data_IF_837099737811
#
_entry.id   IF_837099737811
#
_cell.length_a   1.000
_cell.length_b   1.000
_cell.length_c   1.000
_cell.angle_alpha   90.00
_cell.angle_beta   90.00
_cell.angle_gamma   90.00
#
_symmetry.space_group_name_H-M   'P 1'
#
loop_
_entity.id
_entity.type
_entity.pdbx_description
1 polymer ?
#
# COMPACT_ATOMS: atom_id res chain seq x y z
N UNK A 1 -14.43 -6.07 35.75
CA UNK A 1 -14.78 -7.18 35.05
C UNK A 1 -14.13 -6.99 33.75
N UNK A 2 -12.83 -7.39 33.32
CA UNK A 2 -12.67 -7.28 32.28
C UNK A 2 -13.08 -7.85 30.87
N UNK A 3 -13.28 -6.84 29.89
CA UNK A 3 -14.01 -7.07 28.62
C UNK A 3 -13.20 -7.81 27.74
N UNK A 4 -13.56 -9.54 27.93
CA UNK A 4 -13.39 -10.76 27.16
C UNK A 4 -13.71 -10.22 25.83
N UNK A 5 -12.93 -8.99 24.91
CA UNK A 5 -13.36 -8.53 23.73
C UNK A 5 -12.89 -9.85 23.27
N UNK A 6 -14.00 -10.95 22.19
CA UNK A 6 -13.65 -12.04 21.41
C UNK A 6 -12.53 -11.59 20.66
N UNK A 7 -11.31 -11.98 20.08
CA UNK A 7 -10.40 -12.18 19.17
C UNK A 7 -11.13 -11.55 17.68
N UNK A 8 -11.13 -10.36 17.36
CA UNK A 8 -11.21 -10.29 16.54
C UNK A 8 -10.80 -10.59 15.19
N UNK A 9 -11.34 -11.46 14.18
CA UNK A 9 -10.96 -11.65 12.73
C UNK A 9 -10.76 -10.32 11.85
N UNK A 10 -9.37 -10.80 11.66
CA UNK A 10 -8.36 -9.66 10.56
C UNK A 10 -8.92 -10.52 9.13
N UNK A 11 -9.00 -9.87 7.85
CA UNK A 11 -9.36 -10.54 6.64
C UNK A 11 -7.93 -9.66 5.89
N UNK A 12 -7.43 -10.78 5.13
CA UNK A 12 -6.16 -10.41 4.82
C UNK A 12 -6.57 -10.62 3.47
N UNK A 13 -5.93 -9.61 2.61
CA UNK A 13 -6.11 -9.89 0.77
C UNK A 13 -4.53 -9.46 0.15
N UNK A 14 -4.34 -9.65 -1.52
CA UNK A 14 -3.29 -9.46 -1.74
C UNK A 14 -3.85 -9.34 -2.95
N UNK A 15 -3.11 -8.21 -3.83
CA UNK A 15 -3.40 -8.12 -4.97
C UNK A 15 -2.08 -8.52 -6.13
N UNK A 16 -1.96 -8.99 -7.29
CA UNK A 16 -0.78 -9.42 -7.55
C UNK A 16 -0.97 -8.37 -9.37
N UNK A 17 -0.23 -9.49 -10.39
CA UNK A 17 -0.35 -8.60 -11.60
C UNK A 17 -1.01 -9.41 -12.69
N UNK A 18 -1.24 -8.52 -13.41
CA UNK A 18 -2.04 -9.02 -14.58
C UNK A 18 -2.02 -10.33 -15.25
N UNK A 19 -0.59 -10.30 -15.24
CA UNK A 19 0.21 -11.50 -15.97
C UNK A 19 -0.08 -13.01 -15.25
N UNK A 20 -0.89 -14.19 -15.03
CA UNK A 20 -0.50 -15.23 -14.20
C UNK A 20 0.60 -15.90 -14.45
N UNK A 21 1.87 -15.37 -15.36
CA UNK A 21 3.26 -16.21 -14.58
C UNK A 21 3.85 -15.40 -14.49
N UNK A 22 3.69 -14.02 -14.26
CA UNK A 22 4.18 -13.19 -13.27
C UNK A 22 4.03 -13.92 -11.91
N UNK A 23 2.78 -13.84 -11.51
CA UNK A 23 2.00 -14.28 -10.46
C UNK A 23 2.56 -15.90 -9.90
N UNK A 24 2.36 -16.68 -10.69
CA UNK A 24 3.07 -18.44 -10.59
C UNK A 24 4.99 -17.71 -9.90
N UNK A 25 5.49 -17.20 -10.27
CA UNK A 25 6.74 -16.86 -9.82
C UNK A 25 7.23 -16.13 -8.82
N UNK A 26 5.91 -15.02 -8.30
CA UNK A 26 6.01 -14.79 -6.76
C UNK A 26 5.02 -15.58 -5.91
N UNK A 27 4.52 -16.69 -6.18
CA UNK A 27 3.21 -16.85 -5.27
C UNK A 27 4.25 -17.50 -3.74
N UNK A 28 5.22 -18.30 -4.03
CA UNK A 28 5.60 -19.13 -2.71
C UNK A 28 6.34 -17.58 -1.97
N UNK A 29 7.08 -16.65 -2.69
CA UNK A 29 7.11 -15.48 -1.49
C UNK A 29 6.08 -14.60 -1.18
N UNK A 30 5.14 -14.63 -1.78
CA UNK A 30 3.64 -14.35 -0.99
C UNK A 30 3.38 -15.18 0.28
N UNK A 31 3.06 -16.38 -0.16
CA UNK A 31 2.88 -17.46 0.65
C UNK A 31 3.86 -17.80 1.92
N UNK A 32 5.35 -17.33 1.87
CA UNK A 32 5.66 -17.09 2.95
C UNK A 32 5.81 -16.08 3.92
N UNK A 33 5.66 -14.60 3.31
CA UNK A 33 5.40 -13.54 3.65
C UNK A 33 3.64 -13.99 4.46
N UNK A 34 3.33 -13.72 3.78
CA UNK A 34 1.50 -14.20 4.43
C UNK A 34 1.89 -15.22 5.64
N UNK A 35 2.39 -16.35 5.77
CA UNK A 35 2.52 -17.11 6.84
C UNK A 35 3.48 -16.66 8.31
N UNK A 36 4.52 -15.84 8.02
CA UNK A 36 4.96 -15.02 8.52
C UNK A 36 4.30 -13.99 9.87
N UNK A 37 3.30 -13.53 8.94
CA UNK A 37 2.47 -12.28 9.05
C UNK A 37 1.27 -13.05 10.18
N UNK A 38 0.71 -13.97 9.28
CA UNK A 38 -0.58 -14.84 10.39
C UNK A 38 0.44 -15.28 11.63
N UNK A 39 1.74 -15.70 11.54
CA UNK A 39 2.59 -16.08 13.16
C UNK A 39 2.39 -14.73 14.10
N UNK A 40 3.00 -13.48 13.52
CA UNK A 40 3.10 -12.52 14.32
C UNK A 40 1.62 -12.27 14.98
N UNK A 41 0.44 -12.01 14.00
CA UNK A 41 -1.01 -11.56 14.48
C UNK A 41 -1.31 -13.00 15.66
N UNK A 42 -1.05 -14.05 15.53
CA UNK A 42 -1.46 -15.43 16.23
C UNK A 42 -0.99 -15.15 17.68
N UNK A 43 0.34 -14.41 17.60
CA UNK A 43 1.43 -13.98 18.66
C UNK A 43 0.69 -13.37 19.68
N UNK A 44 0.09 -12.21 19.15
CA UNK A 44 -0.78 -10.87 19.73
C UNK A 44 -2.34 -11.52 19.82
N UNK A 45 -2.74 -12.90 19.82
CA UNK A 45 -3.85 -13.13 20.39
C UNK A 45 -5.38 -12.63 19.39
N UNK A 46 -4.65 -12.83 18.15
CA UNK A 46 -5.73 -12.33 16.94
C UNK A 46 -5.82 -13.73 16.11
N UNK A 47 -6.87 -13.58 15.30
CA UNK A 47 -7.06 -14.41 14.13
C UNK A 47 -7.03 -13.95 13.06
N UNK A 48 -5.92 -14.03 11.69
CA UNK A 48 -5.99 -13.54 10.49
C UNK A 48 -5.82 -14.92 9.63
N UNK A 49 -7.39 -14.41 8.66
CA UNK A 49 -8.02 -15.00 7.60
C UNK A 49 -7.73 -14.73 6.60
N UNK A 50 -7.28 -15.46 4.83
CA UNK A 50 -7.53 -15.00 3.74
C UNK A 50 -8.80 -14.84 3.18
N UNK A 51 -9.21 -13.53 2.53
CA UNK A 51 -10.22 -12.95 1.82
C UNK A 51 -10.63 -13.83 0.66
N UNK A 52 -9.68 -14.63 0.28
CA UNK A 52 -9.73 -15.05 -1.30
C UNK A 52 -8.93 -16.17 -0.97
N UNK A 53 -9.85 -17.53 -2.12
CA UNK A 53 -8.84 -18.54 -2.17
C UNK A 53 -7.88 -18.43 -3.09
N UNK A 54 -6.87 -19.69 -3.12
CA UNK A 54 -6.26 -19.99 -4.00
C UNK A 54 -6.34 -20.89 -5.30
N UNK A 55 -5.88 -20.31 -6.51
CA UNK A 55 -6.85 -20.59 -7.71
C UNK A 55 -5.72 -21.57 -8.18
N UNK A 56 -6.21 -22.88 -8.18
CA UNK A 56 -5.82 -24.15 -8.62
C UNK A 56 -5.26 -23.50 -9.72
N UNK A 57 -6.01 -23.78 -10.75
CA UNK A 57 -5.81 -23.63 -12.19
C UNK A 57 -5.06 -22.82 -12.75
N UNK A 58 -4.85 -21.65 -11.81
CA UNK A 58 -3.68 -20.45 -12.10
C UNK A 58 -2.81 -20.98 -11.30
N UNK A 59 -2.25 -21.57 -10.06
CA UNK A 59 -1.06 -21.54 -9.42
C UNK A 59 -0.53 -20.50 -8.56
N UNK A 60 -1.66 -19.77 -8.37
CA UNK A 60 -1.42 -18.64 -7.55
C UNK A 60 -2.37 -17.85 -6.56
N UNK A 61 -2.56 -17.63 -5.79
CA UNK A 61 -3.69 -17.26 -4.77
C UNK A 61 -3.57 -15.25 -4.60
N UNK A 62 -3.39 -14.70 -5.79
CA UNK A 62 -2.98 -13.39 -5.70
C UNK A 62 -4.65 -12.79 -6.33
N UNK A 63 -5.44 -11.58 -6.24
CA UNK A 63 -6.36 -10.89 -6.70
C UNK A 63 -5.76 -10.10 -8.36
N UNK A 64 -6.15 -11.04 -9.12
CA UNK A 64 -5.08 -10.50 -10.79
C UNK A 64 -6.32 -9.66 -11.43
N UNK A 65 -7.57 -9.59 -11.34
CA UNK A 65 -8.08 -8.12 -11.92
C UNK A 65 -9.02 -7.72 -11.15
N UNK A 66 -9.74 -6.48 -11.81
CA UNK A 66 -10.43 -5.49 -11.47
C UNK A 66 -12.17 -6.26 -10.90
N UNK A 67 -12.33 -6.57 -11.23
CA UNK A 67 -13.75 -8.03 -11.73
C UNK A 67 -13.58 -8.82 -10.55
N UNK A 68 -12.13 -9.44 -10.07
CA UNK A 68 -12.47 -10.43 -8.94
C UNK A 68 -12.03 -9.54 -7.87
N UNK A 69 -11.07 -8.54 -7.35
CA UNK A 69 -11.29 -7.65 -6.51
C UNK A 69 -12.20 -7.34 -5.84
N UNK A 70 -12.97 -6.78 -7.32
CA UNK A 70 -14.81 -6.33 -6.98
C UNK A 70 -15.70 -7.66 -6.16
N UNK A 71 -15.62 -8.76 -6.73
CA UNK A 71 -16.13 -10.05 -6.14
C UNK A 71 -15.30 -10.11 -4.70
N UNK A 72 -14.32 -10.00 -4.48
CA UNK A 72 -13.93 -10.62 -3.08
C UNK A 72 -14.22 -9.00 -2.27
N UNK A 73 -14.60 -8.23 -2.11
CA UNK A 73 -14.81 -6.87 -1.67
C UNK A 73 -16.20 -7.19 -1.37
N UNK A 74 -17.20 -8.00 -2.29
CA UNK A 74 -18.26 -8.53 -1.77
C UNK A 74 -18.65 -9.03 -0.91
N UNK A 75 -17.75 -9.82 -1.03
CA UNK A 75 -17.96 -11.39 0.12
C UNK A 75 -17.40 -11.22 1.47
N UNK A 76 -16.48 -10.38 1.76
CA UNK A 76 -15.73 -10.19 2.79
C UNK A 76 -16.44 -8.73 3.80
N UNK A 77 -16.37 -9.31 4.85
CA UNK A 77 -17.17 -8.26 6.31
C UNK A 77 -16.28 -6.18 5.80
N UNK A 78 -17.04 -5.63 5.22
CA UNK A 78 -16.71 -4.09 5.11
C UNK A 78 -16.27 -3.43 6.54
N UNK A 79 -16.87 -3.52 7.60
CA UNK A 79 -16.58 -2.94 8.82
C UNK A 79 -14.90 -4.02 9.38
N UNK A 80 -14.44 -5.39 9.19
CA UNK A 80 -14.02 -5.77 9.70
C UNK A 80 -12.21 -5.24 9.47
N UNK A 81 -11.52 -5.29 10.53
CA UNK A 81 -10.10 -5.08 9.99
C UNK A 81 -9.34 -5.64 8.25
N UNK A 82 -8.64 -5.25 7.90
CA UNK A 82 -8.30 -5.85 6.94
C UNK A 82 -6.78 -5.31 6.20
N UNK A 83 -6.20 -6.05 6.22
CA UNK A 83 -4.87 -6.04 6.24
C UNK A 83 -4.38 -6.41 4.52
N UNK A 84 -3.84 -5.77 3.83
CA UNK A 84 -3.26 -5.73 2.44
C UNK A 84 -1.78 -6.48 2.31
N UNK A 85 -1.62 -7.18 2.26
CA UNK A 85 -0.17 -7.94 2.35
C UNK A 85 0.25 -8.16 1.37
N UNK A 86 1.95 -7.41 1.09
CA UNK A 86 2.30 -7.36 -0.04
C UNK A 86 4.09 -8.31 -0.17
N UNK A 87 4.15 -9.09 -0.70
CA UNK A 87 5.52 -9.76 -1.16
C UNK A 87 6.07 -9.53 -2.49
N UNK A 88 5.33 -9.08 -3.52
CA UNK A 88 5.77 -8.81 -4.43
C UNK A 88 4.93 -7.36 -5.11
N UNK A 89 5.50 -6.99 -6.13
CA UNK A 89 4.67 -5.58 -7.39
C UNK A 89 3.24 -6.29 -7.09
N UNK A 90 3.12 -4.98 -7.51
CA UNK A 90 0.64 -5.34 -7.34
C UNK A 90 0.26 -4.21 -7.88
N UNK A 91 -0.84 -4.69 -9.00
CA UNK A 91 -1.60 -3.85 -9.48
C UNK A 91 -2.78 -3.11 -8.64
N UNK A 92 -2.48 -1.52 -8.28
CA UNK A 92 -3.84 -1.10 -7.25
C UNK A 92 -5.10 -1.02 -7.88
N UNK A 93 -4.89 -0.84 -9.58
CA UNK A 93 -6.42 -0.54 -9.63
C UNK A 93 -7.34 -2.07 -9.58
N UNK A 94 -6.56 -3.27 -8.73
CA UNK A 94 -7.39 -4.33 -9.08
C UNK A 94 -8.24 -4.48 -7.68
N UNK A 95 -7.49 -3.28 -6.39
CA UNK A 95 -8.52 -3.27 -5.24
C UNK A 95 -9.03 -1.78 -5.15
N UNK A 96 -8.18 -0.86 -5.93
CA UNK A 96 -8.82 0.07 -5.27
C UNK A 96 -10.07 0.37 -5.21
N UNK A 97 -10.82 0.03 -5.79
CA UNK A 97 -12.38 0.28 -6.30
C UNK A 97 -13.14 -0.29 -4.60
N UNK A 98 -12.47 -1.63 -4.09
CA UNK A 98 -12.48 -1.73 -3.00
C UNK A 98 -12.59 -1.24 -1.75
N UNK A 99 -11.13 -0.79 -1.67
CA UNK A 99 -10.88 -0.31 -0.37
C UNK A 99 -11.49 1.13 -0.45
N UNK A 100 -11.60 1.69 -1.45
CA UNK A 100 -12.38 3.11 -1.56
C UNK A 100 -13.93 3.00 -0.51
N UNK A 101 -13.91 1.75 -0.39
CA UNK A 101 -15.69 1.96 0.08
C UNK A 101 -15.43 0.62 0.97
N UNK A 102 -14.21 0.44 1.56
CA UNK A 102 -14.04 -0.25 2.87
C UNK A 102 -14.00 0.74 4.11
N UNK A 103 -14.80 0.11 5.36
CA UNK A 103 -15.21 0.87 6.20
C UNK A 103 -14.06 0.92 7.43
N UNK A 104 -14.06 -0.64 8.11
CA UNK A 104 -12.65 -0.91 8.59
C UNK A 104 -11.04 -0.33 8.47
N UNK A 105 -11.20 -0.58 9.82
CA UNK A 105 -9.35 -0.09 9.81
C UNK A 105 -8.58 -0.68 8.73
N UNK A 106 -7.83 -0.48 7.61
CA UNK A 106 -6.72 -0.72 6.56
C UNK A 106 -5.16 -0.73 7.02
N UNK A 107 -4.59 -1.51 7.30
CA UNK A 107 -3.12 -1.60 7.13
C UNK A 107 -2.85 -2.10 5.98
N UNK A 108 -1.94 -1.72 5.54
CA UNK A 108 -0.98 -2.09 4.17
C UNK A 108 0.22 -2.35 4.83
N UNK A 109 0.73 -3.73 4.43
CA UNK A 109 1.87 -4.65 5.49
C UNK A 109 2.60 -5.07 4.00
N UNK A 110 4.35 -5.16 4.60
CA UNK A 110 5.13 -5.78 3.51
C UNK A 110 6.30 -6.15 3.87
N UNK A 111 6.86 -7.09 3.60
CA UNK A 111 8.11 -7.64 4.06
C UNK A 111 9.67 -6.46 2.49
N UNK A 112 10.28 -6.08 3.47
CA UNK A 112 11.30 -4.55 2.83
C UNK A 112 12.77 -5.73 1.93
N UNK A 113 13.08 -6.61 2.24
CA UNK A 113 13.92 -7.74 1.74
C UNK A 113 13.46 -9.00 1.11
N UNK A 114 14.76 -9.75 0.39
CA UNK A 114 14.60 -10.62 -0.53
C UNK A 114 14.72 -10.61 -1.65
N UNK A 115 14.75 -11.41 -2.87
CA UNK A 115 14.17 -11.40 -4.01
C UNK A 115 12.85 -10.74 -4.06
N UNK A 116 12.24 -10.74 -4.00
CA UNK A 116 11.22 -9.78 -4.04
C UNK A 116 10.64 -9.01 -2.93
N UNK A 117 10.89 -7.99 -3.04
CA UNK A 117 10.78 -6.76 -1.87
C UNK A 117 9.10 -6.16 -1.78
N UNK A 118 8.60 -6.46 -1.24
CA UNK A 118 7.14 -6.20 -1.24
C UNK A 118 6.96 -4.70 -0.81
N UNK A 119 8.17 -4.22 -0.59
CA UNK A 119 7.99 -3.06 0.13
C UNK A 119 7.70 -1.59 -1.04
N UNK A 120 8.02 -2.17 -2.52
CA UNK A 120 7.62 -1.51 -3.26
C UNK A 120 6.52 -1.71 -4.03
N UNK A 121 5.72 -2.58 -4.12
CA UNK A 121 4.14 -3.21 -4.00
C UNK A 121 3.36 -1.97 -2.94
N UNK A 122 4.23 -2.26 -1.48
CA UNK A 122 3.19 -1.18 -0.47
C UNK A 122 3.54 0.12 -0.60
N UNK A 123 4.48 0.41 -1.80
CA UNK A 123 4.40 2.22 -1.47
C UNK A 123 3.91 2.71 -2.93
N UNK A 124 4.03 1.42 -3.69
CA UNK A 124 3.09 2.03 -4.89
C UNK A 124 0.94 2.54 -4.44
N UNK A 125 0.76 0.98 -3.50
CA UNK A 125 -0.58 0.61 -2.88
C UNK A 125 -1.09 2.04 -2.04
N UNK A 126 -0.09 2.51 -1.16
CA UNK A 126 -0.01 3.89 0.06
C UNK A 126 -0.16 4.83 -0.93
N UNK A 127 0.34 5.26 -1.85
CA UNK A 127 0.22 6.50 -3.18
C UNK A 127 -0.99 6.76 -4.36
N UNK A 128 -1.92 5.32 -3.94
CA UNK A 128 -2.69 5.26 -5.07
C UNK A 128 -4.17 5.40 -3.58
N UNK A 129 -3.95 4.79 -2.49
CA UNK A 129 -4.84 5.28 -1.08
C UNK A 129 -4.58 6.60 -0.97
N UNK A 130 -3.57 7.43 -1.19
CA UNK A 130 -3.72 8.68 -0.66
C UNK A 130 -4.42 9.65 -1.83
N UNK A 131 -3.83 9.66 -2.85
CA UNK A 131 -4.19 9.99 -3.71
C UNK A 131 -6.08 9.87 -4.07
N UNK A 132 -6.45 8.41 -3.48
CA UNK A 132 -7.99 8.03 -3.34
C UNK A 132 -8.68 8.64 -2.26
N UNK A 133 -8.26 9.55 -1.07
CA UNK A 133 -8.46 9.88 0.32
C UNK A 133 -8.73 8.95 1.14
N UNK A 134 -8.24 7.94 0.94
CA UNK A 134 -8.74 6.49 1.77
C UNK A 134 -7.69 6.67 2.85
N UNK A 135 -8.39 6.57 4.01
CA UNK A 135 -7.36 6.58 5.38
C UNK A 135 -6.58 5.39 5.82
N UNK A 136 -5.35 5.13 6.02
CA UNK A 136 -4.89 3.85 6.10
C UNK A 136 -3.78 3.92 7.06
N UNK A 137 -3.17 2.59 7.64
CA UNK A 137 -2.14 2.62 8.46
C UNK A 137 -0.84 1.81 7.43
N UNK A 138 0.30 2.23 8.04
CA UNK A 138 1.23 1.43 6.90
C UNK A 138 2.55 0.50 7.98
N UNK A 139 3.15 -0.87 7.85
CA UNK A 139 4.03 -1.43 8.20
C UNK A 139 4.58 -2.01 7.66
N UNK A 140 5.80 -2.02 7.74
CA UNK A 140 6.71 -2.90 6.93
C UNK A 140 8.01 -3.36 8.24
N UNK A 141 8.37 -4.78 7.33
CA UNK A 141 9.56 -5.17 8.18
C UNK A 141 10.43 -6.30 7.33
N UNK A 142 11.43 -7.06 7.42
CA UNK A 142 11.95 -7.79 7.15
C UNK A 142 11.30 -9.55 7.19
N UNK A 143 10.84 -9.92 8.31
CA UNK A 143 10.58 -10.81 8.82
C UNK A 143 9.54 -10.80 9.71
N UNK A 144 8.57 -9.36 10.14
CA UNK A 144 7.58 -9.15 10.87
C UNK A 144 7.83 -9.88 12.39
N UNK A 145 9.03 -9.95 12.79
CA UNK A 145 9.07 -10.35 14.43
C UNK A 145 10.25 -9.54 14.97
N UNK A 146 10.60 -8.26 14.65
CA UNK A 146 10.90 -7.18 15.26
C UNK A 146 9.97 -6.63 16.37
N UNK A 147 10.66 -5.95 17.37
CA UNK A 147 10.07 -5.50 18.57
C UNK A 147 9.50 -4.62 17.90
N UNK A 148 10.11 -3.64 17.11
CA UNK A 148 9.39 -2.13 16.79
C UNK A 148 8.11 -2.60 15.69
N UNK A 149 8.04 -3.67 15.02
CA UNK A 149 7.19 -4.41 13.96
C UNK A 149 6.11 -4.55 14.79
N UNK A 150 6.00 -5.41 15.94
CA UNK A 150 4.95 -6.17 16.84
C UNK A 150 4.28 -5.15 17.54
N UNK A 151 5.33 -4.29 18.31
CA UNK A 151 5.10 -2.92 18.98
C UNK A 151 3.96 -2.34 18.20
N UNK A 152 4.07 -1.46 16.92
CA UNK A 152 3.24 -1.08 15.63
C UNK A 152 1.84 -1.61 15.37
N UNK A 153 2.41 -3.17 15.55
CA UNK A 153 1.17 -4.53 15.14
C UNK A 153 0.17 -4.40 15.74
N UNK A 154 0.49 -4.32 17.30
CA UNK A 154 -0.15 -4.51 18.44
C UNK A 154 -1.08 -2.94 18.69
N UNK A 155 -0.26 -1.95 18.58
CA UNK A 155 -1.11 -0.76 18.35
C UNK A 155 -2.19 -0.57 17.63
N UNK A 156 -2.16 -0.96 15.88
CA UNK A 156 -3.06 -1.10 15.00
C UNK A 156 -4.51 -2.15 15.60
N UNK A 157 -3.90 -3.33 15.82
CA UNK A 157 -4.64 -4.03 16.57
C UNK A 157 -5.83 -3.77 17.75
N UNK A 158 -4.86 -2.82 18.42
CA UNK A 158 -5.79 -2.16 19.77
C UNK A 158 -6.95 -0.72 18.78
N UNK A 159 -6.24 -0.68 18.77
CA UNK A 159 -6.80 0.79 17.91
C UNK A 159 -7.12 1.11 16.62
N UNK A 160 -7.05 0.79 15.79
CA UNK A 160 -7.46 0.90 14.08
C UNK A 160 -6.41 1.55 13.27
N UNK A 161 -4.92 1.55 14.33
CA UNK A 161 -4.16 2.99 13.64
C UNK A 161 -2.69 2.68 14.28
N UNK A 162 -1.97 3.56 13.45
CA UNK A 162 -0.39 3.44 13.47
C UNK A 162 0.04 4.49 14.08
N UNK A 163 0.79 5.50 14.48
CA UNK A 163 1.39 6.10 14.60
C UNK A 163 3.03 6.10 14.59
N UNK A 164 3.27 6.93 13.68
CA UNK A 164 5.23 6.99 13.28
C UNK A 164 5.14 8.05 13.91
N UNK A 165 6.60 7.95 14.79
CA UNK A 165 7.75 8.90 14.86
C UNK A 165 8.23 9.91 13.78
N UNK A 166 7.52 11.24 13.85
CA UNK A 166 8.22 12.10 12.33
C UNK A 166 9.39 12.48 13.16
N UNK A 167 9.61 12.61 14.45
CA UNK A 167 10.83 13.38 15.61
C UNK A 167 12.28 13.93 14.28
N UNK A 168 12.71 12.76 13.53
CA UNK A 168 14.08 12.91 12.76
C UNK A 168 13.67 13.48 11.62
N UNK A 169 12.23 13.70 10.92
CA UNK A 169 11.95 14.35 9.81
C UNK A 169 12.10 16.09 10.00
N UNK A 170 13.44 16.47 9.53
CA UNK A 170 13.15 18.30 9.55
C UNK A 170 12.19 18.65 8.27
N UNK A 171 11.59 19.80 8.70
CA UNK A 171 10.92 20.52 7.88
C UNK A 171 11.68 21.38 6.89
N UNK A 172 11.52 21.22 5.48
CA UNK A 172 12.53 22.32 4.48
C UNK A 172 12.08 23.59 4.51
N UNK A 173 13.27 24.68 4.71
CA UNK A 173 12.95 25.78 5.02
C UNK A 173 14.05 26.79 3.98
N UNK A 174 12.50 27.10 2.94
CA UNK A 174 13.61 27.75 1.17
C UNK A 174 14.80 28.37 1.45
N UNK A 175 15.03 28.99 2.92
CA UNK A 175 15.84 29.53 3.31
C UNK A 175 17.15 29.27 3.76
N UNK A 176 17.28 28.03 3.87
CA UNK A 176 18.09 27.51 3.66
C UNK A 176 18.89 26.92 2.63
N UNK A 177 18.36 26.92 1.52
CA UNK A 177 18.71 26.61 0.12
C UNK A 177 19.87 27.87 -0.10
N UNK A 178 21.04 27.40 -0.78
CA UNK A 178 22.17 28.37 -0.97
C UNK A 178 21.96 28.96 -2.42
N UNK A 179 22.23 30.10 -2.03
CA UNK A 179 21.70 31.20 -3.07
C UNK A 179 21.75 30.63 -4.39
N UNK A 180 22.82 29.81 -5.10
CA UNK A 180 22.79 29.22 -6.78
C UNK A 180 21.47 28.69 -7.19
N UNK A 181 21.27 27.42 -6.20
CA UNK A 181 20.43 26.61 -5.93
C UNK A 181 18.98 27.42 -6.30
N UNK A 182 18.69 28.64 -5.65
CA UNK A 182 17.42 29.26 -5.22
C UNK A 182 17.31 30.17 -6.58
N UNK A 183 18.46 30.79 -6.82
CA UNK A 183 18.52 31.21 -8.67
C UNK A 183 18.02 30.52 -9.78
N UNK A 184 18.63 29.31 -9.22
CA UNK A 184 18.56 28.23 -10.60
C UNK A 184 17.19 28.10 -10.98
N UNK A 185 16.17 27.60 -9.26
CA UNK A 185 15.58 26.88 -9.11
C UNK A 185 13.97 27.96 -9.87
N UNK A 186 14.42 29.10 -9.15
CA UNK A 186 13.58 30.51 -9.81
C UNK A 186 13.22 30.42 -11.25
N UNK A 187 14.48 30.43 -11.81
CA UNK A 187 14.84 30.77 -13.17
C UNK A 187 14.01 29.55 -14.14
N UNK A 188 14.03 28.16 -13.46
CA UNK A 188 13.83 27.04 -14.45
C UNK A 188 11.55 27.39 -13.94
N UNK A 189 11.01 28.05 -12.80
CA UNK A 189 9.69 27.72 -12.64
C UNK A 189 9.32 29.52 -13.97
N UNK A 190 10.06 30.24 -13.90
CA UNK A 190 10.20 31.54 -14.64
C UNK A 190 9.67 31.07 -16.04
N UNK A 191 10.86 30.16 -16.03
CA UNK A 191 11.30 29.97 -17.70
C UNK A 191 9.72 29.02 -17.95
N UNK A 192 9.46 28.00 -17.64
CA UNK A 192 8.21 27.18 -17.39
C UNK A 192 7.20 27.95 -17.97
N UNK A 193 6.75 29.15 -16.63
CA UNK A 193 5.53 29.86 -16.61
C UNK A 193 5.81 30.76 -18.30
N UNK A 194 7.28 31.47 -18.36
CA UNK A 194 7.09 32.36 -19.87
C UNK A 194 7.28 31.92 -21.31
N UNK A 195 7.28 30.30 -20.73
CA UNK A 195 7.61 29.67 -22.36
C UNK A 195 6.16 28.82 -22.56
N UNK A 196 4.97 28.69 -21.39
CA UNK A 196 3.96 28.04 -21.60
C UNK A 196 4.60 26.06 -22.24
N UNK A 197 5.34 25.47 -21.60
CA UNK A 197 5.75 24.77 -22.01
C UNK A 197 4.94 23.36 -22.23
N UNK A 198 4.74 22.63 -23.55
CA UNK A 198 3.97 21.52 -23.49
C UNK A 198 3.91 20.26 -23.27
N UNK A 199 3.43 19.50 -22.44
CA UNK A 199 3.99 18.26 -21.16
C UNK A 199 3.00 17.03 -22.36
N UNK A 200 4.03 16.17 -22.87
CA UNK A 200 3.67 15.44 -23.51
C UNK A 200 3.64 13.83 -22.81
N UNK A 201 1.93 13.11 -22.38
CA UNK A 201 1.80 11.92 -21.53
C UNK A 201 1.60 11.22 -22.77
N UNK A 202 2.51 9.98 -22.38
CA UNK A 202 2.53 8.85 -23.19
C UNK A 202 1.97 7.25 -22.15
N UNK A 203 1.19 6.86 -22.00
CA UNK A 203 0.63 6.19 -21.02
C UNK A 203 0.69 6.44 -19.57
N UNK A 204 -0.28 7.28 -19.20
CA UNK A 204 -0.51 7.36 -17.97
C UNK A 204 -0.69 6.18 -16.80
N UNK A 205 -1.29 5.07 -17.33
CA UNK A 205 -1.88 4.36 -16.66
C UNK A 205 -0.71 3.18 -16.42
N UNK A 206 0.26 3.43 -16.43
CA UNK A 206 1.66 2.42 -16.45
C UNK A 206 1.68 1.34 -15.44
N UNK A 207 1.44 0.02 -15.55
CA UNK A 207 1.39 -0.98 -15.17
C UNK A 207 0.15 -0.57 -12.99
N UNK A 208 -0.44 -0.44 -14.01
CA UNK A 208 -2.15 -0.40 -12.54
C UNK A 208 -1.58 0.63 -11.50
N UNK A 209 -0.77 1.49 -11.70
CA UNK A 209 0.00 2.35 -10.76
C UNK A 209 -1.54 3.49 -11.07
N UNK A 210 -2.56 3.64 -10.13
CA UNK A 210 -3.60 5.02 -9.93
C UNK A 210 -2.44 5.68 -9.12
N UNK A 211 -1.73 5.73 -8.47
CA UNK A 211 -1.01 7.11 -7.84
C UNK A 211 -0.12 7.52 -9.59
N UNK A 212 0.48 6.88 -10.37
CA UNK A 212 1.24 7.30 -11.39
C UNK A 212 0.43 8.36 -12.37
N UNK A 213 -0.88 8.29 -12.33
CA UNK A 213 -1.67 8.90 -13.24
C UNK A 213 -1.72 10.21 -12.40
N UNK A 214 -1.16 11.38 -13.26
CA UNK A 214 -0.92 12.62 -12.79
C UNK A 214 -2.24 13.85 -12.31
N UNK A 215 -2.83 14.31 -12.01
CA UNK A 215 -4.38 14.91 -12.05
C UNK A 215 -3.41 16.39 -12.25
N UNK A 216 -4.26 16.77 -13.65
CA UNK A 216 -4.06 18.10 -14.16
C UNK A 216 -3.71 19.40 -13.37
N UNK A 217 -4.78 19.53 -13.01
CA UNK A 217 -4.79 20.69 -11.64
C UNK A 217 -3.00 20.92 -11.08
N UNK A 218 -2.77 19.60 -10.78
CA UNK A 218 -0.73 20.08 -9.87
C UNK A 218 -0.24 20.41 -11.61
N UNK A 219 -0.07 19.85 -12.68
CA UNK A 219 0.62 20.70 -14.29
C UNK A 219 0.15 22.40 -13.81
N UNK A 220 -0.84 22.65 -13.85
CA UNK A 220 -1.69 24.31 -13.98
C UNK A 220 -0.61 24.87 -12.80
N UNK A 221 -0.07 24.27 -11.89
CA UNK A 221 0.81 24.93 -11.04
C UNK A 221 2.14 25.65 -11.95
N UNK A 222 2.70 25.12 -12.54
CA UNK A 222 3.73 24.76 -12.84
C UNK A 222 3.85 25.65 -14.53
N UNK A 223 2.41 25.59 -15.38
CA UNK A 223 2.24 26.52 -16.48
C UNK A 223 1.09 26.46 -17.30
#
# INVERSE_FOLDING_TARGET
MADQTMPATITLIASGDLRDSANQVCWEAQKDMESRLIAAIESLGHQLIRGHEFDEARGHGFIRSQRQGMDVFRSIDPDAPLIVAEAVWQYSHHILAGLTTHRGPILTVANWSGQWPGLVGLLNLNGSLTKAGVQYSSLWSKEFADELFLKKLKSWLDTGSVAHDMGHVTPFEIASCDANTRATSLGIAETLQREKAILGVFDEGCMGMFNAIIPDHLLHATG
#
